data_IF_623963013512
#
_entry.id   IF_623963013512
#
_cell.length_a   1.000
_cell.length_b   1.000
_cell.length_c   1.000
_cell.angle_alpha   90.00
_cell.angle_beta   90.00
_cell.angle_gamma   90.00
#
_symmetry.space_group_name_H-M   'P 1'
#
loop_
_entity.id
_entity.type
_entity.pdbx_description
1 polymer ?
#
# COMPACT_ATOMS: atom_id res chain seq x y z
N UNK A 1 5.88 -19.11 10.97
CA UNK A 1 7.46 -17.88 10.48
C UNK A 1 7.92 -17.05 11.91
N UNK A 2 9.11 -16.84 12.15
CA UNK A 2 9.68 -16.18 13.04
C UNK A 2 9.23 -15.00 12.88
N UNK A 3 9.23 -14.44 13.74
CA UNK A 3 9.17 -12.19 13.68
C UNK A 3 10.21 -12.21 13.09
N UNK A 4 11.57 -12.45 13.05
CA UNK A 4 13.19 -12.32 11.86
C UNK A 4 12.54 -12.35 10.99
N UNK A 5 11.84 -13.36 9.86
CA UNK A 5 11.61 -13.49 8.78
C UNK A 5 10.02 -12.36 7.97
N UNK A 6 9.40 -11.86 9.05
CA UNK A 6 8.42 -10.94 8.86
C UNK A 6 8.86 -9.76 8.39
N UNK A 7 10.26 -9.12 8.80
CA UNK A 7 10.78 -7.84 8.41
C UNK A 7 11.51 -7.48 6.70
N UNK A 8 11.68 -8.81 6.34
CA UNK A 8 12.45 -8.73 5.28
C UNK A 8 11.41 -8.73 4.18
N UNK A 9 9.90 -9.36 4.30
CA UNK A 9 9.10 -9.80 3.20
C UNK A 9 8.02 -8.30 3.34
N UNK A 10 7.99 -7.52 4.68
CA UNK A 10 7.51 -6.68 4.79
C UNK A 10 7.68 -5.23 4.03
N UNK A 11 9.36 -5.65 4.03
CA UNK A 11 10.12 -4.30 3.53
C UNK A 11 10.27 -4.65 2.00
N UNK A 12 10.27 -5.60 1.28
CA UNK A 12 9.52 -6.77 -0.08
C UNK A 12 8.37 -5.43 -0.15
N UNK A 13 7.17 -5.65 0.22
CA UNK A 13 6.11 -5.56 0.40
C UNK A 13 5.77 -3.70 -0.07
N UNK A 14 6.54 -2.99 0.69
CA UNK A 14 6.43 -1.55 0.79
C UNK A 14 6.53 -1.33 -0.41
N UNK A 15 8.56 -1.60 -0.91
CA UNK A 15 9.44 -1.06 -2.01
C UNK A 15 8.10 -1.74 -3.70
N UNK A 16 7.20 -2.59 -3.71
CA UNK A 16 6.53 -2.90 -4.84
C UNK A 16 5.55 -1.88 -5.03
N UNK A 17 4.74 -1.73 -3.38
CA UNK A 17 3.50 -0.97 -3.63
C UNK A 17 4.33 0.72 -3.91
N UNK A 18 4.90 1.13 -3.59
CA UNK A 18 5.89 2.21 -3.87
C UNK A 18 6.04 1.95 -5.19
N UNK A 19 6.81 1.61 -5.51
CA UNK A 19 6.88 1.12 -7.12
C UNK A 19 6.05 1.59 -7.91
N UNK A 20 4.51 0.62 -7.81
CA UNK A 20 2.98 0.83 -8.15
C UNK A 20 2.56 2.19 -8.13
N UNK A 21 3.15 2.35 -7.45
CA UNK A 21 2.26 3.85 -6.91
C UNK A 21 3.38 5.30 -8.13
N UNK A 22 4.25 4.87 -8.35
CA UNK A 22 4.87 5.80 -8.87
C UNK A 22 4.64 5.62 -10.43
N UNK A 23 4.16 4.10 -10.77
CA UNK A 23 3.60 4.06 -12.14
C UNK A 23 2.69 4.37 -12.58
N UNK A 24 1.78 4.56 -11.53
CA UNK A 24 0.50 5.17 -11.41
C UNK A 24 0.43 6.38 -11.40
N UNK A 25 1.13 7.17 -10.66
CA UNK A 25 1.49 8.83 -11.24
C UNK A 25 1.93 8.81 -12.07
N UNK A 26 3.21 8.21 -12.71
CA UNK A 26 3.94 8.98 -14.36
C UNK A 26 2.76 8.62 -15.18
N UNK A 27 1.68 7.52 -15.07
CA UNK A 27 0.78 7.17 -16.11
C UNK A 27 -0.08 8.41 -16.67
N UNK A 28 -0.43 8.75 -15.43
CA UNK A 28 -2.28 9.82 -15.15
C UNK A 28 -1.51 11.36 -15.10
N UNK A 29 -0.01 11.65 -15.19
CA UNK A 29 0.97 13.07 -14.74
C UNK A 29 0.55 13.54 -13.27
N UNK A 30 0.17 12.87 -12.26
CA UNK A 30 -0.30 12.83 -11.27
C UNK A 30 0.75 14.52 -11.09
N UNK A 31 -0.52 15.03 -9.94
CA UNK A 31 0.31 16.56 -9.40
C UNK A 31 1.22 16.10 -8.68
N UNK A 32 2.87 16.95 -8.72
CA UNK A 32 3.38 16.54 -7.85
C UNK A 32 3.37 16.89 -5.84
N UNK A 33 2.14 17.51 -5.98
CA UNK A 33 1.80 17.30 -4.40
C UNK A 33 1.57 16.19 -3.93
N UNK A 34 0.31 15.31 -4.65
CA UNK A 34 -0.22 14.25 -4.63
C UNK A 34 1.29 13.31 -4.46
N UNK A 35 2.22 13.04 -5.59
CA UNK A 35 3.29 12.39 -5.56
C UNK A 35 3.82 12.60 -4.32
N UNK A 36 4.22 13.66 -4.08
CA UNK A 36 5.07 14.15 -2.66
C UNK A 36 4.14 13.45 -1.43
N UNK A 37 2.89 13.63 -1.13
CA UNK A 37 1.82 13.20 0.08
C UNK A 37 2.03 11.93 -0.05
N UNK A 38 2.02 11.50 -1.17
CA UNK A 38 1.89 9.38 -1.22
C UNK A 38 2.92 9.32 -0.61
N UNK A 39 4.50 9.55 -1.09
CA UNK A 39 5.51 9.18 -0.80
C UNK A 39 5.64 9.28 1.03
N UNK A 40 5.10 10.52 1.36
CA UNK A 40 5.33 10.92 2.57
C UNK A 40 4.53 9.61 3.93
N UNK A 41 2.76 9.27 3.10
CA UNK A 41 1.91 8.64 3.47
C UNK A 41 3.02 7.01 3.90
N UNK A 42 3.55 6.89 2.50
CA UNK A 42 3.86 5.14 2.95
C UNK A 42 5.28 5.27 3.63
N UNK A 43 5.95 6.60 3.71
CA UNK A 43 7.49 6.28 4.39
C UNK A 43 7.00 6.47 5.78
N UNK A 44 5.89 7.30 6.23
CA UNK A 44 5.27 6.71 7.80
C UNK A 44 5.29 5.93 7.95
N UNK A 45 4.64 4.51 7.21
CA UNK A 45 4.26 3.63 7.43
C UNK A 45 4.94 2.73 7.36
N UNK A 46 5.72 2.75 6.41
CA UNK A 46 6.84 2.10 6.19
C UNK A 46 7.58 1.89 7.53
N UNK A 47 8.53 3.35 7.83
CA UNK A 47 9.25 3.97 9.20
C UNK A 47 8.48 3.00 10.73
N UNK A 48 7.11 3.52 10.56
CA UNK A 48 6.26 2.45 11.73
C UNK A 48 6.42 0.87 12.06
N UNK A 49 6.59 0.18 10.31
CA UNK A 49 6.95 -1.15 10.76
C UNK A 49 8.04 -1.02 11.33
N UNK A 50 9.09 -0.71 10.72
CA UNK A 50 10.50 -0.53 11.45
C UNK A 50 10.85 -0.74 12.91
N UNK A 51 10.35 0.18 13.11
CA UNK A 51 10.12 0.32 14.74
C UNK A 51 9.52 -0.77 15.81
N UNK A 52 8.69 -1.13 14.77
CA UNK A 52 7.62 -2.34 15.34
C UNK A 52 8.11 -3.47 16.23
N UNK A 53 8.31 -3.83 16.86
CA UNK A 53 9.11 -5.01 17.50
C UNK A 53 7.62 -6.11 18.26
N UNK A 54 7.38 -7.59 17.19
CA UNK A 54 6.31 -8.08 17.47
C UNK A 54 5.32 -9.09 16.07
N UNK A 55 5.17 -9.73 17.10
CA UNK A 55 4.32 -10.91 15.82
C UNK A 55 2.29 -10.48 15.43
N UNK A 56 2.58 -10.79 14.30
CA UNK A 56 1.47 -10.19 13.46
C UNK A 56 0.24 -10.67 13.57
N UNK A 57 -1.03 -10.06 13.73
CA UNK A 57 -2.18 -10.79 13.21
C UNK A 57 -2.44 -10.99 11.56
N UNK A 58 -3.46 -12.22 11.51
CA UNK A 58 -3.60 -13.22 10.16
C UNK A 58 -5.08 -12.19 9.38
N UNK A 59 -4.57 -12.65 8.08
CA UNK A 59 -5.51 -12.88 7.46
C UNK A 59 -7.14 -11.84 6.99
N UNK A 60 -7.48 -11.60 8.07
CA UNK A 60 -9.09 -10.49 8.04
C UNK A 60 -8.42 -9.36 6.99
N UNK A 61 -7.26 -8.12 7.29
CA UNK A 61 -7.21 -7.44 6.81
C UNK A 61 -6.99 -7.31 5.51
N UNK A 62 -7.08 -8.83 4.59
CA UNK A 62 -7.07 -8.67 3.19
C UNK A 62 -7.70 -8.96 2.43
N UNK A 63 -9.05 -9.44 2.95
CA UNK A 63 -10.09 -9.44 2.67
C UNK A 63 -11.27 -8.23 2.37
N UNK A 64 -10.12 -6.95 2.70
CA UNK A 64 -11.24 -5.67 3.22
C UNK A 64 -10.41 -4.85 2.15
N UNK A 65 -9.42 -4.80 1.49
CA UNK A 65 -9.19 -4.70 0.47
C UNK A 65 -9.32 -5.01 -0.88
N UNK A 66 -9.88 -5.75 -0.74
CA UNK A 66 -10.58 -6.38 -2.04
C UNK A 66 -12.18 -5.99 -1.95
N UNK A 67 -13.09 -5.62 -1.00
CA UNK A 67 -14.21 -5.28 -0.94
C UNK A 67 -14.17 -3.93 -1.41
N UNK A 68 -12.92 -3.23 -1.51
CA UNK A 68 -12.76 -1.88 -1.76
C UNK A 68 -11.94 -1.93 -3.13
N UNK A 69 -12.11 -2.31 -3.84
CA UNK A 69 -11.66 -2.77 -5.33
C UNK A 69 -12.42 -2.87 -5.77
N UNK A 70 -13.86 -3.96 -5.08
CA UNK A 70 -14.34 -4.25 -6.22
C UNK A 70 -16.01 -2.95 -6.47
N UNK A 71 -15.88 -2.05 -5.13
CA UNK A 71 -16.67 -0.73 -5.10
C UNK A 71 -16.39 0.08 -6.24
N UNK A 72 -14.85 0.29 -6.10
CA UNK A 72 -14.12 1.08 -7.25
C UNK A 72 -14.94 1.09 -8.98
N UNK A 73 -14.99 -0.64 -9.22
CA UNK A 73 -15.55 -1.03 -10.41
C UNK A 73 -16.89 -0.71 -10.90
N UNK A 74 -17.52 -0.46 -9.21
CA UNK A 74 -19.34 -0.44 -9.38
C UNK A 74 -19.29 1.00 -9.64
N UNK A 75 -18.21 1.80 -8.99
CA UNK A 75 -18.77 3.30 -9.83
C UNK A 75 -18.57 3.88 -10.90
N UNK A 76 -16.99 3.58 -11.13
CA UNK A 76 -16.84 3.62 -12.61
C UNK A 76 -17.44 3.14 -13.93
N UNK A 77 -18.30 2.06 -13.23
CA UNK A 77 -19.69 1.52 -14.44
C UNK A 77 -20.56 2.30 -14.36
N UNK A 78 -21.17 3.22 -12.90
CA UNK A 78 -22.35 3.89 -13.37
C UNK A 78 -22.30 5.48 -14.06
N UNK A 79 -20.83 5.65 -14.51
CA UNK A 79 -20.34 6.44 -15.03
C UNK A 79 -20.24 6.63 -16.85
N UNK A 80 -20.73 5.07 -17.36
CA UNK A 80 -20.77 5.07 -18.31
C UNK A 80 -21.74 5.24 -18.86
#
# INVERSE_FOLDING_TARGET
MSTKDQRPALTRAFREVTLSLIGLFELYDAEPELMEATADALGRVFRAHLNRSGPRPNDEAKSALHGLLDEMDSLAAEAA
#
